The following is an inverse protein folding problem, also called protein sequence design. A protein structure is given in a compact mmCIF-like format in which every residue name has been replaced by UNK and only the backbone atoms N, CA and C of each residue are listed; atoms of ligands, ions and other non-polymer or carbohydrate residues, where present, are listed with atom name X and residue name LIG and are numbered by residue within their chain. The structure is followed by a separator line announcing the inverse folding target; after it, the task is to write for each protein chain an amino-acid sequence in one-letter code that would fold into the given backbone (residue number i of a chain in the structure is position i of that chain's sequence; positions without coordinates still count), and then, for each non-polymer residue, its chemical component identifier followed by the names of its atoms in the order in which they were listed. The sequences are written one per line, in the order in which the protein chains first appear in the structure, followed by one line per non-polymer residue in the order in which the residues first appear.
data_IF_212318622657
#
_entry.id   IF_212318622657
#
_cell.length_a   1.000
_cell.length_b   1.000
_cell.length_c   1.000
_cell.angle_alpha   90.00
_cell.angle_beta   90.00
_cell.angle_gamma   90.00
#
_symmetry.space_group_name_H-M   'P 1'
#
loop_
_entity.id
_entity.type
_entity.pdbx_description
1 polymer ?
#
# COMPACT_ATOMS: atom_id res chain seq x y z
N UNK A 1 -22.99 -15.71 13.18
CA UNK A 1 -22.31 -14.95 12.30
C UNK A 1 -22.62 -15.37 10.64
N UNK A 2 -22.24 -14.10 9.85
CA UNK A 2 -22.69 -14.58 8.34
C UNK A 2 -21.81 -15.06 7.31
N UNK A 3 -20.67 -15.78 7.87
CA UNK A 3 -19.80 -16.44 7.17
C UNK A 3 -18.49 -15.43 6.65
N UNK A 4 -18.56 -14.68 6.78
CA UNK A 4 -17.00 -13.45 6.33
C UNK A 4 -16.13 -13.47 7.02
N UNK A 5 -14.73 -13.13 5.80
CA UNK A 5 -13.88 -13.14 6.56
C UNK A 5 -13.64 -11.73 6.51
N UNK A 6 -12.95 -10.91 7.59
CA UNK A 6 -12.47 -9.53 7.39
C UNK A 6 -11.11 -9.84 7.06
N UNK A 7 -10.26 -8.96 6.09
CA UNK A 7 -8.84 -8.70 5.74
C UNK A 7 -8.38 -7.08 5.76
N UNK A 8 -7.45 -7.02 6.48
CA UNK A 8 -7.36 -5.08 6.90
C UNK A 8 -6.12 -4.80 6.26
N UNK A 9 -6.17 -4.02 6.02
CA UNK A 9 -5.05 -3.35 4.94
C UNK A 9 -4.42 -1.75 5.62
N UNK A 10 -2.98 -1.84 6.50
CA UNK A 10 -2.58 -0.80 7.30
C UNK A 10 -2.70 0.73 6.73
N UNK A 11 -3.23 1.31 6.11
CA UNK A 11 -2.70 2.22 4.99
C UNK A 11 -2.29 3.30 5.89
N UNK A 12 -2.80 3.70 7.02
CA UNK A 12 -2.52 4.93 7.35
C UNK A 12 -1.09 4.74 8.14
N UNK A 13 -0.65 3.74 8.94
CA UNK A 13 0.34 3.24 9.38
C UNK A 13 1.77 3.44 9.18
N UNK A 14 1.63 3.08 7.66
CA UNK A 14 2.56 3.47 6.97
C UNK A 14 2.98 5.25 6.95
N UNK A 15 2.52 6.24 7.01
CA UNK A 15 3.17 7.55 7.44
C UNK A 15 3.27 8.24 8.69
N UNK A 16 3.18 6.95 9.41
CA UNK A 16 3.78 6.75 11.61
C UNK A 16 4.82 5.83 12.19
N UNK A 17 4.34 4.94 11.33
CA UNK A 17 5.14 3.62 11.76
C UNK A 17 6.06 3.03 11.62
N UNK A 18 7.49 3.17 12.32
CA UNK A 18 8.51 2.16 11.90
C UNK A 18 8.40 0.91 11.90
N UNK A 19 9.51 -0.09 11.00
CA UNK A 19 9.42 -1.22 11.08
C UNK A 19 9.95 -1.64 12.91
N UNK A 20 8.44 -2.88 12.60
CA UNK A 20 8.76 -3.39 14.39
C UNK A 20 7.67 -2.64 15.06
N UNK A 21 7.27 -1.66 14.68
CA UNK A 21 6.02 -0.47 15.57
C UNK A 21 5.29 -1.98 16.70
N UNK A 22 5.70 -2.00 17.87
CA UNK A 22 4.74 -2.80 18.60
C UNK A 22 3.13 -2.53 18.00
N UNK A 23 2.50 -0.95 17.80
CA UNK A 23 1.75 -0.85 17.40
C UNK A 23 0.85 -1.66 16.72
N UNK A 24 1.48 -2.10 16.24
CA UNK A 24 1.03 -2.96 14.71
C UNK A 24 0.68 -4.39 15.34
N UNK A 25 -0.34 -5.06 14.57
CA UNK A 25 -0.61 -6.63 15.00
C UNK A 25 0.74 -7.22 13.93
N UNK A 26 1.76 -7.36 14.50
CA UNK A 26 2.72 -7.94 13.25
C UNK A 26 2.51 -9.71 13.49
N UNK A 27 1.87 -10.04 14.46
CA UNK A 27 1.31 -11.68 14.50
C UNK A 27 0.15 -12.27 13.77
N UNK A 28 -0.12 -10.68 13.05
CA UNK A 28 -1.53 -11.25 12.06
C UNK A 28 -1.06 -10.66 10.61
N UNK A 29 0.11 -10.35 10.74
CA UNK A 29 0.57 -9.51 8.98
C UNK A 29 0.96 -11.01 8.06
N UNK A 30 0.34 -11.02 6.92
CA UNK A 30 0.73 -11.86 6.18
C UNK A 30 1.27 -10.95 4.94
N UNK A 31 2.27 -11.33 4.07
CA UNK A 31 2.83 -11.11 2.75
C UNK A 31 1.95 -11.67 1.41
N UNK A 32 0.83 -10.93 1.01
CA UNK A 32 0.63 -11.80 -0.44
C UNK A 32 1.64 -11.27 -1.60
N UNK A 33 2.20 -12.07 -1.72
CA UNK A 33 2.99 -11.73 -2.98
C UNK A 33 2.53 -11.70 -4.54
N UNK A 34 2.95 -10.62 -5.08
CA UNK A 34 2.04 -10.53 -6.04
C UNK A 34 3.34 -11.12 -7.54
N UNK A 35 2.16 -12.03 -8.34
CA UNK A 35 2.46 -12.49 -9.34
C UNK A 35 3.54 -10.96 -10.76
N UNK A 36 4.15 -11.08 -11.41
CA UNK A 36 4.55 -10.33 -12.45
C UNK A 36 3.77 -9.30 -13.16
N UNK A 37 2.62 -10.17 -13.56
CA UNK A 37 1.50 -9.88 -14.09
C UNK A 37 1.15 -8.70 -13.50
N UNK A 38 0.68 -9.47 -11.90
CA UNK A 38 -0.58 -8.41 -10.98
C UNK A 38 0.27 -7.26 -10.39
N UNK A 39 1.61 -7.10 -10.23
CA UNK A 39 2.82 -6.37 -10.51
C UNK A 39 2.64 -5.41 -11.30
N UNK A 40 2.44 -5.37 -12.79
CA UNK A 40 2.51 -4.85 -13.54
C UNK A 40 1.37 -4.12 -13.60
N UNK A 41 -0.08 -4.92 -13.48
CA UNK A 41 -1.02 -3.78 -13.48
C UNK A 41 -0.97 -3.13 -12.50
N UNK A 42 -0.55 -3.53 -11.28
CA UNK A 42 -0.37 -2.43 -9.83
C UNK A 42 0.33 -1.17 -10.58
N UNK A 43 0.85 -1.05 -10.95
CA UNK A 43 1.96 -0.35 -11.53
C UNK A 43 1.03 0.94 -12.56
N UNK A 44 0.59 0.28 -13.68
CA UNK A 44 -0.27 0.46 -14.26
C UNK A 44 -1.22 1.44 -13.70
N UNK A 45 -2.24 0.73 -12.52
CA UNK A 45 -3.26 1.17 -12.21
C UNK A 45 -2.62 3.18 -11.37
N UNK A 46 -1.67 2.93 -10.67
CA UNK A 46 -1.15 3.74 -9.72
C UNK A 46 -0.42 4.98 -10.74
N UNK A 47 -0.12 4.35 -11.97
CA UNK A 47 0.16 5.52 -13.15
C UNK A 47 -1.07 6.17 -14.06
N UNK A 48 -2.14 5.15 -13.86
CA UNK A 48 -3.29 6.36 -14.02
C UNK A 48 -4.07 7.01 -13.27
N UNK A 49 -3.27 7.84 -12.05
CA UNK A 49 -3.85 8.22 -11.30
C UNK A 49 -2.75 9.55 -11.17
N UNK A 50 -2.73 10.31 -12.15
CA UNK A 50 -1.76 11.23 -12.65
C UNK A 50 -1.67 12.38 -11.94
N UNK A 51 -3.07 13.27 -11.11
CA UNK A 51 -3.31 14.26 -10.16
C UNK A 51 -2.03 13.96 -9.04
N UNK A 52 -2.25 13.00 -8.71
CA UNK A 52 -1.58 12.17 -7.46
C UNK A 52 0.16 11.65 -7.35
N UNK A 53 0.31 12.02 -8.72
CA UNK A 53 1.90 11.56 -9.31
C UNK A 53 2.46 12.65 -9.44
N UNK A 54 1.93 14.11 -10.31
CA UNK A 54 2.40 15.26 -10.72
C UNK A 54 2.07 16.21 -10.13
N UNK A 55 3.09 17.08 -9.82
CA UNK A 55 2.24 18.68 -9.95
C UNK A 55 1.14 19.30 -10.77
N UNK A 56 0.06 19.42 -9.86
CA UNK A 56 -1.01 20.26 -10.55
C UNK A 56 -1.13 21.94 -10.26
N UNK A 57 -0.52 23.06 -10.94
CA UNK A 57 0.04 24.65 -10.39
C UNK A 57 1.02 24.79 -9.14
N UNK A 58 0.41 24.78 -7.93
CA UNK A 58 1.21 25.08 -6.88
C UNK A 58 1.02 23.79 -5.74
N UNK A 59 -0.04 22.46 -6.09
CA UNK A 59 -0.51 21.79 -5.70
C UNK A 59 0.42 20.17 -5.89
N UNK A 60 1.59 20.19 -4.90
CA UNK A 60 2.43 19.16 -4.74
C UNK A 60 1.75 17.67 -5.34
N UNK A 61 2.73 17.02 -5.38
CA UNK A 61 1.83 15.54 -5.72
C UNK A 61 1.69 14.84 -4.03
N UNK A 62 0.47 14.07 -4.48
CA UNK A 62 0.19 13.51 -2.92
C UNK A 62 1.06 12.62 -2.70
N UNK A 63 1.39 11.71 -3.48
CA UNK A 63 2.32 10.00 -3.37
C UNK A 63 3.70 10.72 -3.51
N UNK A 64 4.17 10.73 -2.44
CA UNK A 64 5.47 11.20 -2.83
C UNK A 64 6.74 9.80 -3.03
N UNK A 65 7.88 10.15 -3.18
CA UNK A 65 8.57 8.64 -3.70
C UNK A 65 8.53 7.79 -3.03
N UNK A 66 8.85 7.69 -1.33
CA UNK A 66 8.31 6.73 -0.36
C UNK A 66 7.45 6.39 -0.08
N UNK A 67 5.90 7.03 -0.24
CA UNK A 67 4.99 6.23 -0.90
C UNK A 67 5.13 5.40 -1.91
N UNK A 68 5.54 5.77 -3.18
CA UNK A 68 5.25 5.01 -4.11
C UNK A 68 6.57 3.94 -4.48
N UNK A 69 7.49 4.12 -3.76
CA UNK A 69 7.99 2.87 -3.25
C UNK A 69 7.62 1.42 -2.09
N UNK A 70 6.73 1.84 -1.22
CA UNK A 70 5.88 1.37 -0.92
C UNK A 70 4.79 0.57 -1.32
N UNK A 71 4.24 1.25 -1.62
CA UNK A 71 3.56 0.94 -3.04
C UNK A 71 3.92 0.23 -3.94
N UNK A 72 4.99 0.14 -4.62
CA UNK A 72 5.23 -0.87 -5.27
C UNK A 72 5.82 -1.98 -5.10
N UNK A 73 6.01 -2.46 -3.51
CA UNK A 73 6.46 -3.71 -3.49
C UNK A 73 6.45 -4.80 -4.41
N UNK A 74 6.54 -5.78 -4.41
CA UNK A 74 6.17 -7.20 -5.35
C UNK A 74 5.51 -7.99 -4.26
N UNK A 75 4.70 -7.44 -3.10
CA UNK A 75 3.22 -8.06 -2.29
C UNK A 75 2.72 -7.00 -1.32
N UNK A 76 1.55 -7.50 -1.10
CA UNK A 76 0.61 -6.60 -0.25
C UNK A 76 0.54 -7.29 1.39
N UNK A 77 0.89 -6.22 2.29
CA UNK A 77 0.71 -6.75 3.70
C UNK A 77 -0.96 -6.30 4.16
N UNK A 78 -1.29 -7.55 4.53
CA UNK A 78 -2.75 -7.46 5.22
C UNK A 78 -2.20 -8.27 6.79
N UNK A 79 -3.63 -7.66 6.93
CA UNK A 79 -3.94 -8.66 8.36
C UNK A 79 -5.13 -9.54 7.98
N UNK A 80 -5.02 -10.91 9.08
CA UNK A 80 -5.68 -11.62 8.97
C UNK A 80 -6.20 -12.02 10.42
#
# INVERSE_FOLDING_TARGET
AVGATLIEVPIWAWHWACPHDPRLPWHRARKFILSPEQLASKRSAIAAHVSQLETDGERAPVLNETTLQRLLQPFELVFL
#
